data_IF_698807395287
#
_entry.id   IF_698807395287
#
_cell.length_a   1.000
_cell.length_b   1.000
_cell.length_c   1.000
_cell.angle_alpha   90.00
_cell.angle_beta   90.00
_cell.angle_gamma   90.00
#
_symmetry.space_group_name_H-M   'P 1'
#
loop_
_entity.id
_entity.type
_entity.pdbx_description
1 polymer ?
#
# COMPACT_ATOMS: atom_id res chain seq x y z
N UNK A 1 -55.21 -2.78 6.39
CA UNK A 1 -54.38 -1.50 7.15
C UNK A 1 -52.93 -2.32 7.29
N UNK A 2 -52.13 -2.90 6.77
CA UNK A 2 -51.09 -3.51 6.73
C UNK A 2 -50.06 -2.73 7.76
N UNK A 3 -49.49 -3.01 8.75
CA UNK A 3 -48.12 -2.23 9.83
C UNK A 3 -47.23 -3.33 9.03
N UNK A 4 -46.58 -1.99 8.60
CA UNK A 4 -45.18 -2.22 8.45
C UNK A 4 -44.16 -2.98 9.49
N UNK A 5 -44.02 -4.54 9.40
CA UNK A 5 -43.02 -4.67 10.14
C UNK A 5 -41.87 -5.30 9.62
N UNK A 6 -40.35 -4.63 9.66
CA UNK A 6 -39.73 -4.89 8.62
C UNK A 6 -39.03 -5.95 8.27
N UNK A 7 -38.77 -6.53 7.22
CA UNK A 7 -38.61 -7.97 7.05
C UNK A 7 -37.83 -7.98 6.34
N UNK A 8 -36.76 -9.29 6.66
CA UNK A 8 -35.35 -9.00 5.65
C UNK A 8 -35.42 -10.73 5.05
N UNK A 9 -35.18 -10.57 3.78
CA UNK A 9 -35.78 -11.91 3.21
C UNK A 9 -34.35 -12.05 2.24
N UNK A 10 -33.52 -13.29 3.03
CA UNK A 10 -31.93 -13.30 2.00
C UNK A 10 -32.15 -15.12 1.51
N UNK A 11 -30.98 -14.71 0.19
CA UNK A 11 -31.82 -15.96 -0.50
C UNK A 11 -30.34 -16.99 -0.15
N UNK A 12 -30.34 -17.93 -0.07
CA UNK A 12 -29.90 -19.15 0.35
C UNK A 12 -28.85 -19.56 -0.54
N UNK A 13 -28.22 -19.09 -1.52
CA UNK A 13 -27.04 -18.91 -2.60
C UNK A 13 -26.05 -19.78 -1.79
N UNK A 14 -25.29 -20.87 -1.80
CA UNK A 14 -24.08 -21.22 -0.97
C UNK A 14 -22.84 -20.30 -1.75
N UNK A 15 -22.45 -20.68 -0.13
CA UNK A 15 -20.95 -19.57 0.42
C UNK A 15 -20.27 -20.89 -0.04
N UNK A 16 -19.09 -19.18 -0.87
CA UNK A 16 -17.64 -20.21 -0.82
C UNK A 16 -16.68 -19.70 -0.03
N UNK A 17 -16.38 -20.78 0.64
CA UNK A 17 -15.48 -20.74 1.49
C UNK A 17 -13.71 -20.64 1.28
N UNK A 18 -13.56 -19.66 1.27
CA UNK A 18 -12.01 -19.38 0.59
C UNK A 18 -11.24 -19.86 2.51
N UNK A 19 -10.04 -20.33 2.18
CA UNK A 19 -9.12 -20.43 3.40
C UNK A 19 -7.81 -19.15 3.72
N UNK A 20 -7.75 -18.97 4.37
CA UNK A 20 -6.56 -17.58 4.60
C UNK A 20 -5.25 -17.91 3.59
N UNK A 21 -4.87 -19.04 4.32
CA UNK A 21 -3.56 -19.44 2.97
C UNK A 21 -3.99 -19.17 1.63
N UNK A 22 -4.83 -19.74 0.83
CA UNK A 22 -5.49 -19.48 -0.02
C UNK A 22 -5.64 -18.27 -0.59
N UNK A 23 -6.24 -16.93 0.09
CA UNK A 23 -6.36 -15.74 0.09
C UNK A 23 -5.16 -15.47 -0.10
N UNK A 24 -4.59 -15.55 0.73
CA UNK A 24 -3.05 -14.81 1.03
C UNK A 24 -2.05 -15.14 -0.68
N UNK A 25 -2.34 -16.62 -1.09
CA UNK A 25 -1.61 -16.77 -2.43
C UNK A 25 -1.85 -16.08 -3.95
N UNK A 26 -3.72 -15.80 -3.66
CA UNK A 26 -4.73 -15.32 -4.71
C UNK A 26 -4.03 -13.78 -4.77
N UNK A 27 -3.89 -13.07 -3.26
CA UNK A 27 -3.33 -11.75 -3.26
C UNK A 27 -1.84 -11.91 -3.49
N UNK A 28 -1.17 -12.49 -3.10
CA UNK A 28 0.41 -12.34 -3.94
C UNK A 28 0.35 -12.79 -5.07
N UNK A 29 -0.12 -13.31 -5.90
CA UNK A 29 -0.21 -13.83 -7.45
C UNK A 29 -1.06 -12.10 -7.79
N UNK A 30 -1.74 -11.63 -7.29
CA UNK A 30 -2.46 -10.37 -7.63
C UNK A 30 -1.09 -8.95 -7.90
N UNK A 31 -0.52 -9.09 -7.10
CA UNK A 31 0.49 -7.59 -6.82
C UNK A 31 1.77 -7.91 -7.06
N UNK A 32 2.15 -9.67 -7.61
CA UNK A 32 3.59 -9.98 -7.79
C UNK A 32 3.86 -10.78 -8.88
N UNK A 33 2.65 -10.65 -9.90
CA UNK A 33 2.77 -11.76 -11.16
C UNK A 33 2.02 -11.14 -11.88
N UNK A 34 1.76 -9.80 -12.05
CA UNK A 34 0.86 -9.10 -12.78
C UNK A 34 2.22 -8.46 -13.70
N UNK A 35 1.36 -9.08 -15.21
CA UNK A 35 1.98 -8.86 -16.51
C UNK A 35 1.33 -8.36 -17.61
N UNK A 36 1.68 -7.09 -17.75
CA UNK A 36 0.97 -6.13 -18.81
C UNK A 36 1.87 -5.97 -20.25
N UNK A 37 0.99 -6.33 -21.20
CA UNK A 37 1.42 -6.47 -22.38
C UNK A 37 1.25 -5.33 -23.12
N UNK A 38 2.43 -4.29 -23.53
CA UNK A 38 2.27 -3.36 -24.62
C UNK A 38 2.87 -3.57 -25.77
N UNK A 39 1.92 -2.98 -26.89
CA UNK A 39 2.30 -3.68 -28.26
C UNK A 39 2.84 -4.85 -28.36
N UNK A 40 3.67 -5.32 -29.14
CA UNK A 40 4.68 -6.54 -28.60
C UNK A 40 5.18 -6.85 -27.84
N UNK A 41 5.32 -6.55 -26.60
CA UNK A 41 6.26 -6.74 -25.59
C UNK A 41 5.21 -6.89 -23.92
N UNK A 42 5.99 -7.34 -23.50
CA UNK A 42 5.70 -8.30 -22.31
C UNK A 42 5.98 -7.91 -20.52
N UNK A 43 5.66 -7.08 -19.95
CA UNK A 43 6.24 -6.39 -18.82
C UNK A 43 5.51 -7.01 -17.38
N UNK A 44 6.86 -7.19 -16.77
CA UNK A 44 6.06 -7.24 -15.19
C UNK A 44 5.66 -6.51 -14.29
N UNK A 45 4.89 -6.16 -14.10
CA UNK A 45 5.03 -5.14 -12.73
C UNK A 45 5.79 -5.24 -11.39
N UNK A 46 6.74 -4.11 -10.97
CA UNK A 46 7.87 -4.75 -9.65
C UNK A 46 6.83 -3.82 -8.43
N UNK A 47 6.99 -2.99 -8.85
CA UNK A 47 6.28 -1.70 -8.09
C UNK A 47 5.51 -1.22 -7.99
N UNK A 48 4.61 -0.97 -6.75
CA UNK A 48 3.09 -0.43 -6.42
C UNK A 48 1.72 -1.87 -6.92
N UNK A 49 0.58 -1.13 -6.66
CA UNK A 49 -0.43 -1.74 -6.69
C UNK A 49 -0.97 -1.75 -7.85
N UNK A 50 -1.44 -3.19 -8.86
CA UNK A 50 -2.23 -3.64 -10.30
C UNK A 50 -3.03 -2.57 -10.40
N UNK A 51 -3.03 -1.40 -11.37
CA UNK A 51 -4.51 -0.98 -11.69
C UNK A 51 -5.65 -1.35 -12.57
N UNK A 52 -6.85 -0.94 -12.39
CA UNK A 52 -7.96 -2.00 -12.81
C UNK A 52 -8.52 -3.32 -12.37
N UNK A 53 -8.19 -3.68 -11.54
CA UNK A 53 -8.68 -4.85 -10.47
C UNK A 53 -9.54 -3.80 -9.43
N UNK A 54 -10.72 -4.88 -8.88
CA UNK A 54 -11.50 -4.31 -8.24
C UNK A 54 -10.94 -4.09 -6.69
N UNK A 55 -9.96 -4.98 -6.50
CA UNK A 55 -9.39 -5.18 -5.14
C UNK A 55 -8.09 -4.49 -4.73
N UNK A 56 -7.89 -3.54 -5.99
CA UNK A 56 -6.93 -2.79 -5.78
C UNK A 56 -6.85 -1.66 -5.38
N UNK A 57 -8.52 -0.52 -4.80
CA UNK A 57 -9.11 0.51 -3.62
C UNK A 57 -8.81 -0.37 -2.60
N UNK A 58 -8.97 -1.11 -2.28
CA UNK A 58 -9.28 -1.70 -0.94
C UNK A 58 -7.82 -1.96 -0.18
N UNK A 59 -6.77 -2.76 -1.11
CA UNK A 59 -5.00 -3.22 -1.00
C UNK A 59 -4.78 -1.65 -0.49
N UNK A 60 -5.03 -0.80 -1.43
CA UNK A 60 -4.31 0.93 -1.17
C UNK A 60 -4.70 1.62 0.15
N UNK A 61 -6.36 1.25 0.45
CA UNK A 61 -6.54 1.61 1.86
C UNK A 61 -6.11 0.80 2.90
N UNK A 62 -6.15 -0.60 2.90
CA UNK A 62 -5.22 -1.04 3.92
C UNK A 62 -3.71 -0.30 3.95
N UNK A 63 -3.18 -0.65 2.81
CA UNK A 63 -1.61 0.14 2.94
C UNK A 63 -1.66 1.35 3.22
N UNK A 64 -2.15 2.16 3.23
CA UNK A 64 -2.51 3.45 3.76
C UNK A 64 -2.39 3.75 4.98
N UNK A 65 -3.69 2.51 5.94
CA UNK A 65 -4.36 2.42 6.94
C UNK A 65 -2.51 2.03 7.69
N UNK A 66 -2.08 0.79 6.86
CA UNK A 66 -0.83 0.59 8.20
C UNK A 66 0.04 1.97 7.78
N UNK A 67 0.67 2.90 6.70
CA UNK A 67 1.17 3.88 6.69
C UNK A 67 0.76 5.35 7.79
N UNK A 68 -0.50 5.32 7.77
CA UNK A 68 -0.63 6.00 8.70
C UNK A 68 -0.36 5.98 10.15
N UNK A 69 -1.25 4.61 10.85
CA UNK A 69 -0.31 4.14 12.14
C UNK A 69 1.05 3.83 12.22
N UNK A 70 1.63 3.52 11.34
CA UNK A 70 3.14 3.05 12.06
C UNK A 70 3.94 4.65 11.42
N UNK A 71 4.00 5.58 10.77
CA UNK A 71 4.93 6.42 10.41
C UNK A 71 3.88 7.80 10.22
N UNK A 72 2.63 7.94 9.96
CA UNK A 72 2.40 9.38 9.92
C UNK A 72 1.88 9.53 11.30
N UNK A 73 0.72 9.05 12.21
CA UNK A 73 0.66 9.41 13.31
C UNK A 73 1.91 9.46 14.53
N UNK A 74 2.82 8.80 14.26
CA UNK A 74 3.77 8.83 15.23
C UNK A 74 4.77 10.11 15.18
N UNK A 75 5.02 10.42 13.87
CA UNK A 75 5.52 11.68 13.47
C UNK A 75 4.78 12.95 14.15
N UNK A 76 3.31 12.94 13.62
CA UNK A 76 2.46 14.21 14.01
C UNK A 76 2.39 14.61 15.31
N UNK A 77 2.22 12.85 16.49
CA UNK A 77 2.60 13.57 17.24
C UNK A 77 3.66 13.88 18.21
N UNK A 78 4.70 13.05 17.62
CA UNK A 78 5.90 14.28 18.16
C UNK A 78 6.38 15.06 17.73
N UNK A 79 5.72 15.81 16.61
CA UNK A 79 5.94 17.14 16.11
C UNK A 79 4.90 18.19 17.23
N UNK A 80 3.80 17.71 17.58
CA UNK A 80 2.84 18.40 18.85
C UNK A 80 3.37 18.43 19.84
N UNK A 81 3.95 17.49 20.34
CA UNK A 81 4.80 17.33 21.79
C UNK A 81 6.55 18.51 21.70
N UNK A 82 6.84 18.45 20.11
CA UNK A 82 8.00 20.08 19.80
C UNK A 82 7.01 21.41 20.46
N UNK A 83 6.30 21.12 19.47
CA UNK A 83 5.17 22.20 19.43
C UNK A 83 4.55 22.81 21.18
N UNK A 84 4.56 22.39 21.86
CA UNK A 84 3.82 22.68 23.21
C UNK A 84 5.58 22.58 23.93
N UNK A 85 6.64 22.30 23.66
CA UNK A 85 7.87 23.03 24.46
C UNK A 85 8.57 23.70 23.90
N UNK A 86 8.16 24.09 22.90
CA UNK A 86 8.91 25.20 21.82
C UNK A 86 8.34 26.87 22.64
N UNK A 87 7.33 26.85 23.42
CA UNK A 87 6.37 28.05 23.98
C UNK A 87 7.58 28.05 24.87
N UNK A 88 9.04 27.56 25.09
CA UNK A 88 10.26 27.56 25.93
C UNK A 88 11.32 27.43 25.53
N UNK A 89 11.79 28.27 24.41
CA UNK A 89 12.83 28.60 23.45
C UNK A 89 12.70 27.67 22.29
N UNK A 90 13.96 28.56 21.13
CA UNK A 90 13.87 28.34 19.54
C UNK A 90 14.66 27.36 19.21
N UNK A 91 14.41 26.76 18.56
CA UNK A 91 15.09 26.56 17.24
C UNK A 91 14.61 25.19 16.26
N UNK A 92 14.51 25.84 14.91
CA UNK A 92 13.53 24.68 14.17
C UNK A 92 14.74 23.46 13.62
N UNK A 93 13.79 22.18 13.91
CA UNK A 93 14.62 20.94 13.65
C UNK A 93 13.61 20.15 12.67
N UNK A 94 14.60 21.00 10.92
CA UNK A 94 14.12 20.52 10.33
C UNK A 94 15.43 19.87 9.11
N UNK A 95 15.87 19.30 10.26
CA UNK A 95 16.90 18.18 9.34
C UNK A 95 17.21 16.91 9.39
N UNK A 96 15.80 15.81 9.81
CA UNK A 96 16.17 15.17 9.32
C UNK A 96 15.43 14.23 8.41
N UNK A 97 15.01 14.89 7.81
CA UNK A 97 13.71 14.09 7.11
C UNK A 97 14.40 13.94 5.20
N UNK A 98 15.76 14.33 4.90
CA UNK A 98 16.20 14.13 3.77
C UNK A 98 17.48 13.19 3.30
N UNK A 99 17.96 12.75 4.19
CA UNK A 99 18.94 12.04 3.40
C UNK A 99 18.62 10.20 3.72
N UNK A 100 18.35 9.56 2.98
CA UNK A 100 18.20 8.54 2.44
C UNK A 100 18.35 8.45 0.43
N UNK A 101 19.39 8.82 -0.05
CA UNK A 101 19.20 8.72 -1.35
C UNK A 101 20.47 8.83 -1.33
N UNK A 102 21.50 7.35 -1.07
CA UNK A 102 22.18 6.85 -1.96
C UNK A 102 22.08 6.34 -3.06
N UNK A 103 22.24 7.19 -4.32
CA UNK A 103 21.84 6.63 -5.82
C UNK A 103 23.47 6.01 -5.80
N UNK A 104 23.07 4.46 -5.80
CA UNK A 104 24.67 3.74 -6.75
C UNK A 104 23.41 3.51 -8.03
N UNK A 105 23.69 4.65 -8.86
CA UNK A 105 23.47 3.94 -10.23
C UNK A 105 25.25 3.63 -11.19
N UNK A 106 25.31 2.61 -10.88
CA UNK A 106 26.84 1.93 -11.90
C UNK A 106 25.94 0.92 -12.57
N UNK A 107 25.68 1.04 -14.22
CA UNK A 107 25.29 -0.04 -14.81
C UNK A 107 26.27 -0.77 -15.29
N UNK A 108 26.04 -1.41 -16.71
CA UNK A 108 27.15 -2.88 -16.58
C UNK A 108 28.24 -2.32 -17.34
N UNK A 109 29.57 -2.77 -16.56
CA UNK A 109 31.26 -3.01 -17.44
C UNK A 109 30.93 -4.35 -18.09
N UNK A 110 30.94 -3.77 -19.26
CA UNK A 110 31.43 -5.11 -20.25
C UNK A 110 32.93 -4.39 -21.49
N UNK A 111 33.54 -4.99 -21.22
CA UNK A 111 34.48 -5.44 -22.14
C UNK A 111 34.78 -6.68 -21.61
N UNK A 112 34.93 -7.89 -22.35
CA UNK A 112 36.22 -9.51 -21.84
C UNK A 112 34.90 -10.36 -23.26
N UNK A 113 35.94 -10.27 -24.05
CA UNK A 113 36.13 -11.29 -25.48
C UNK A 113 38.08 -11.02 -25.99
N UNK A 114 38.19 -12.34 -25.91
CA UNK A 114 39.75 -12.15 -26.63
C UNK A 114 39.86 -11.91 -28.03
#
# INVERSE_FOLDING_TARGET
RFRSSSCVVIDQVGEQCVNKEELHGLLIDHLKYNILKIGKNLYLQKIGICQGSVISPLLCSFYLGHLERDQIFPYLEGADKQRNVTNMSKEPVVKSCMLANEGSMLGPGSPGRP
#
